data_IF_846960422762
#
_entry.id   IF_846960422762
#
_cell.length_a   1.000
_cell.length_b   1.000
_cell.length_c   1.000
_cell.angle_alpha   90.00
_cell.angle_beta   90.00
_cell.angle_gamma   90.00
#
_symmetry.space_group_name_H-M   'P 1'
#
loop_
_entity.id
_entity.type
_entity.pdbx_description
1 polymer ?
#
# COMPACT_ATOMS: atom_id res chain seq x y z
N UNK A 1 25.99 25.21 8.66
CA UNK A 1 24.13 25.13 8.32
C UNK A 1 23.97 23.90 8.40
N UNK A 2 22.78 23.52 8.82
CA UNK A 2 22.35 23.03 9.05
C UNK A 2 21.77 21.22 8.51
N UNK A 3 22.38 20.31 9.16
CA UNK A 3 21.84 18.79 8.81
C UNK A 3 20.87 17.85 9.33
N UNK A 4 20.27 19.18 10.55
CA UNK A 4 19.42 18.38 11.04
C UNK A 4 17.50 18.14 10.17
N UNK A 5 17.63 18.68 9.10
CA UNK A 5 16.64 18.87 8.31
C UNK A 5 15.92 17.31 8.48
N UNK A 6 16.93 16.39 7.74
CA UNK A 6 16.66 15.71 6.50
C UNK A 6 15.55 14.59 7.23
N UNK A 7 16.61 14.57 8.92
CA UNK A 7 15.93 12.99 9.16
C UNK A 7 14.48 13.31 10.15
N UNK A 8 14.28 14.70 9.97
CA UNK A 8 12.61 14.90 10.95
C UNK A 8 11.73 14.86 10.17
N UNK A 9 11.95 15.12 8.65
CA UNK A 9 10.78 14.71 7.70
C UNK A 9 10.49 13.01 7.52
N UNK A 10 11.36 12.53 7.14
CA UNK A 10 11.60 10.95 7.09
C UNK A 10 10.65 10.24 8.59
N UNK A 11 11.21 10.95 9.96
CA UNK A 11 10.86 10.59 11.00
C UNK A 11 9.44 10.92 10.94
N UNK A 12 8.86 11.82 10.83
CA UNK A 12 7.27 12.28 10.28
C UNK A 12 6.61 11.45 9.50
N UNK A 13 7.23 11.52 8.32
CA UNK A 13 6.26 10.36 7.30
C UNK A 13 6.63 8.69 7.65
N UNK A 14 7.54 8.56 8.53
CA UNK A 14 7.95 7.03 9.05
C UNK A 14 6.37 7.09 10.47
N UNK A 15 6.88 8.35 10.98
CA UNK A 15 5.55 8.28 12.36
C UNK A 15 3.80 8.42 12.02
N UNK A 16 3.59 9.20 11.08
CA UNK A 16 2.12 8.73 9.99
C UNK A 16 1.56 7.68 9.38
N UNK A 17 3.42 6.99 8.75
CA UNK A 17 3.10 5.60 8.60
C UNK A 17 2.07 4.68 9.21
N UNK A 18 3.41 4.57 9.88
CA UNK A 18 2.74 3.57 11.64
C UNK A 18 1.39 3.99 11.77
N UNK A 19 0.97 5.09 12.26
CA UNK A 19 0.35 5.66 12.85
C UNK A 19 -1.23 4.66 11.57
N UNK A 20 -0.86 5.32 10.41
CA UNK A 20 -2.25 4.59 9.87
C UNK A 20 -2.28 3.34 9.57
N UNK A 21 -0.98 2.26 9.84
CA UNK A 21 -1.11 1.15 9.39
C UNK A 21 -1.94 0.21 10.94
N UNK A 22 -1.17 1.29 11.96
CA UNK A 22 -1.92 0.46 13.15
C UNK A 22 -3.40 0.64 13.33
N UNK A 23 -4.01 1.89 12.28
CA UNK A 23 -5.31 1.80 12.01
C UNK A 23 -5.83 0.93 11.56
N UNK A 24 -5.53 0.56 10.25
CA UNK A 24 -5.74 -0.27 9.03
C UNK A 24 -5.52 -2.04 9.73
N UNK A 25 -4.56 -1.95 10.80
CA UNK A 25 -4.12 -3.17 11.52
C UNK A 25 -6.18 -4.00 12.32
N UNK A 26 -6.30 -2.60 12.57
CA UNK A 26 -7.71 -2.63 13.62
C UNK A 26 -8.74 -3.03 12.51
N UNK A 27 -9.01 -2.78 11.35
CA UNK A 27 -10.00 -2.67 10.14
C UNK A 27 -9.59 -4.55 9.64
N UNK A 28 -8.60 -4.49 9.77
CA UNK A 28 -7.73 -6.36 9.01
C UNK A 28 -8.03 -7.01 9.45
N UNK A 29 -8.25 -6.87 10.86
CA UNK A 29 -8.39 -7.71 12.36
C UNK A 29 -9.71 -8.19 12.68
N UNK A 30 -11.04 -6.90 12.27
CA UNK A 30 -12.49 -6.72 12.24
C UNK A 30 -12.64 -7.84 11.02
N UNK A 31 -11.82 -7.46 9.85
CA UNK A 31 -12.02 -8.83 8.15
C UNK A 31 -12.16 -10.41 9.21
N UNK A 32 -10.95 -9.93 9.21
CA UNK A 32 -10.78 -11.97 9.97
C UNK A 32 -11.53 -12.50 11.22
N UNK A 33 -11.62 -11.24 12.29
CA UNK A 33 -12.57 -11.86 12.62
C UNK A 33 -14.21 -11.96 12.53
N UNK A 34 -14.66 -11.46 11.28
CA UNK A 34 -16.20 -11.90 10.82
C UNK A 34 -16.08 -13.17 10.19
N UNK A 35 -14.67 -14.10 9.79
CA UNK A 35 -14.50 -15.38 9.33
C UNK A 35 -14.01 -15.31 8.06
N UNK A 36 -13.85 -14.14 7.29
CA UNK A 36 -13.04 -14.00 6.25
C UNK A 36 -12.03 -13.61 6.33
N UNK A 37 -10.85 -13.85 4.80
CA UNK A 37 -10.00 -13.54 4.76
C UNK A 37 -9.38 -12.00 5.21
N UNK A 38 -7.99 -11.32 4.75
CA UNK A 38 -7.83 -10.26 5.14
C UNK A 38 -8.01 -9.34 3.43
N UNK A 39 -7.65 -8.20 3.72
CA UNK A 39 -8.02 -6.79 2.48
C UNK A 39 -7.42 -7.10 1.22
N UNK A 40 -5.98 -7.69 1.50
CA UNK A 40 -5.23 -8.39 0.53
C UNK A 40 -5.12 -9.41 -0.24
N UNK A 41 -5.83 -10.53 -0.19
CA UNK A 41 -6.69 -11.70 -0.39
C UNK A 41 -7.62 -11.26 -1.40
N UNK A 42 -8.56 -10.06 -1.00
CA UNK A 42 -9.63 -9.04 -1.35
C UNK A 42 -9.02 -8.59 -2.77
N UNK A 43 -7.77 -7.58 -2.36
CA UNK A 43 -6.87 -7.16 -3.67
C UNK A 43 -6.74 -8.08 -4.58
N UNK A 44 -6.20 -9.33 -4.35
CA UNK A 44 -5.88 -10.33 -5.17
C UNK A 44 -6.99 -11.28 -5.43
N UNK A 45 -7.90 -11.30 -5.31
CA UNK A 45 -8.91 -12.08 -6.04
C UNK A 45 -9.34 -12.19 -7.44
N UNK A 46 -9.06 -11.70 -7.89
CA UNK A 46 -9.30 -11.53 -9.67
C UNK A 46 -10.23 -12.04 -10.37
N UNK A 47 -11.30 -12.71 -9.58
CA UNK A 47 -12.56 -12.72 -10.14
C UNK A 47 -13.73 -12.84 -9.45
N UNK A 48 -14.82 -12.99 -10.41
CA UNK A 48 -15.64 -12.68 -9.48
C UNK A 48 -16.74 -13.75 -8.60
N UNK A 49 -16.23 -14.75 -8.67
CA UNK A 49 -16.45 -15.94 -7.88
C UNK A 49 -15.36 -16.10 -6.40
N UNK A 50 -14.13 -15.51 -6.84
CA UNK A 50 -13.32 -15.79 -5.53
C UNK A 50 -13.67 -13.95 -4.59
N UNK A 51 -13.86 -12.71 -5.20
CA UNK A 51 -14.47 -11.79 -4.86
C UNK A 51 -16.07 -11.85 -3.99
N UNK A 52 -16.91 -12.49 -4.35
CA UNK A 52 -17.85 -13.13 -4.06
C UNK A 52 -17.87 -13.59 -2.57
N UNK A 53 -17.13 -14.96 -2.82
CA UNK A 53 -16.83 -15.84 -1.93
C UNK A 53 -16.52 -15.18 -0.53
N UNK A 54 -15.01 -13.98 -0.76
CA UNK A 54 -14.67 -13.42 0.45
C UNK A 54 -15.49 -12.36 1.15
N UNK A 55 -16.17 -11.76 0.27
CA UNK A 55 -17.14 -11.06 0.80
C UNK A 55 -18.93 -11.73 1.34
N UNK A 56 -19.05 -13.13 0.80
CA UNK A 56 -20.00 -13.65 1.48
C UNK A 56 -19.52 -14.29 3.05
N UNK A 57 -18.35 -15.00 3.29
CA UNK A 57 -17.63 -14.87 4.33
C UNK A 57 -17.42 -13.79 5.25
N UNK A 58 -17.01 -12.53 4.15
CA UNK A 58 -16.91 -11.60 5.42
C UNK A 58 -18.43 -10.85 6.09
N UNK A 59 -19.63 -11.59 5.73
CA UNK A 59 -21.20 -10.94 6.03
C UNK A 59 -21.05 -9.15 6.06
N UNK A 60 -21.87 -8.81 6.95
CA UNK A 60 -22.30 -7.03 6.63
C UNK A 60 -21.22 -6.39 7.53
N UNK A 61 -20.50 -6.91 8.65
CA UNK A 61 -20.20 -6.74 9.49
C UNK A 61 -18.53 -6.53 9.07
N UNK A 62 -17.83 -7.62 8.28
CA UNK A 62 -16.36 -7.88 7.63
C UNK A 62 -16.50 -7.24 6.30
N UNK A 63 -17.93 -6.80 5.55
CA UNK A 63 -17.71 -5.86 4.40
C UNK A 63 -17.50 -4.76 4.67
N UNK A 64 -18.58 -3.97 6.05
CA UNK A 64 -18.22 -2.64 6.45
C UNK A 64 -17.14 -1.95 7.04
N UNK A 65 -16.28 -3.08 7.98
CA UNK A 65 -14.72 -3.02 7.58
C UNK A 65 -13.81 -2.18 6.63
N UNK A 66 -13.65 -3.47 5.21
CA UNK A 66 -13.12 -3.77 4.11
C UNK A 66 -14.21 -2.14 3.15
N UNK A 67 -15.19 -1.50 3.66
CA UNK A 67 -15.68 -0.58 3.03
C UNK A 67 -14.59 1.01 3.17
N UNK A 68 -14.67 0.57 5.15
CA UNK A 68 -14.07 1.66 5.66
C UNK A 68 -12.57 1.62 5.47
N UNK A 69 -11.85 0.64 5.06
CA UNK A 69 -10.66 -0.22 5.28
C UNK A 69 -10.29 0.84 3.84
N UNK A 70 -10.84 0.41 2.30
CA UNK A 70 -10.63 0.99 0.92
C UNK A 70 -10.84 2.67 1.63
N UNK A 71 -11.50 3.48 2.44
CA UNK A 71 -11.75 5.09 2.35
C UNK A 71 -10.52 5.45 2.95
N UNK A 72 -10.22 4.58 3.94
CA UNK A 72 -8.90 5.05 5.03
C UNK A 72 -7.69 5.11 3.39
N UNK A 73 -7.67 4.25 3.14
CA UNK A 73 -6.31 3.49 2.05
C UNK A 73 -6.30 4.59 1.54
N UNK A 74 -7.36 5.43 0.73
CA UNK A 74 -6.64 6.65 0.01
C UNK A 74 -5.92 7.96 0.77
N UNK A 75 -5.98 7.55 1.74
CA UNK A 75 -5.05 8.63 2.85
C UNK A 75 -3.23 7.38 3.32
N UNK A 76 -3.73 6.64 3.50
CA UNK A 76 -3.12 5.88 3.90
C UNK A 76 -1.67 5.63 2.42
N UNK A 77 -2.00 5.17 1.23
CA UNK A 77 -1.02 5.37 0.13
C UNK A 77 -0.50 6.62 0.26
N UNK A 78 -1.05 8.18 0.62
CA UNK A 78 -0.36 9.49 0.43
C UNK A 78 0.97 9.54 1.50
N UNK A 79 0.50 8.65 2.70
CA UNK A 79 1.99 8.29 4.19
C UNK A 79 2.86 7.59 3.35
N UNK A 80 2.75 6.46 2.55
CA UNK A 80 3.55 5.39 2.59
C UNK A 80 4.31 5.68 1.30
N UNK A 81 3.54 6.54 0.22
CA UNK A 81 4.19 7.21 -1.21
C UNK A 81 5.10 8.26 -0.62
N UNK A 82 4.95 8.82 0.28
CA UNK A 82 5.63 9.92 0.69
C UNK A 82 6.86 9.42 1.37
N UNK A 83 6.82 8.98 2.61
CA UNK A 83 8.04 8.01 2.90
C UNK A 83 9.10 7.01 2.02
N UNK A 84 8.35 6.19 1.26
CA UNK A 84 8.68 5.40 0.25
C UNK A 84 10.21 6.47 -1.34
N UNK A 85 9.24 7.69 -1.03
CA UNK A 85 10.10 9.07 -2.39
C UNK A 85 11.04 9.79 -1.24
N UNK A 86 10.84 9.83 -0.19
CA UNK A 86 11.87 10.10 1.10
C UNK A 86 13.28 8.77 1.27
N UNK A 87 12.78 7.92 1.35
CA UNK A 87 13.72 6.63 0.88
C UNK A 87 14.50 6.82 -0.15
N UNK A 88 13.48 6.44 -1.02
CA UNK A 88 14.41 6.77 -1.98
C UNK A 88 15.10 7.61 -2.79
N UNK A 89 14.72 8.82 -2.21
CA UNK A 89 15.22 10.02 -2.62
C UNK A 89 16.98 10.59 -1.58
N UNK A 90 16.84 9.63 -0.40
CA UNK A 90 17.67 9.35 0.61
C UNK A 90 19.02 8.38 -0.18
N UNK A 91 18.29 7.19 -0.75
CA UNK A 91 19.29 6.08 -1.06
C UNK A 91 19.81 6.74 -2.71
N UNK A 92 19.25 7.51 -3.22
CA UNK A 92 19.50 7.91 -4.70
C UNK A 92 20.97 9.09 -4.33
N UNK A 93 20.50 10.01 -3.46
CA UNK A 93 21.79 11.06 -3.16
C UNK A 93 22.69 10.48 -2.74
N UNK A 94 22.93 8.86 -2.32
CA UNK A 94 24.20 8.58 -1.43
C UNK A 94 24.77 7.73 -2.97
N UNK A 95 24.26 7.73 -3.87
CA UNK A 95 24.75 6.60 -4.52
C UNK A 95 25.48 7.33 -5.91
N UNK A 96 24.81 9.05 -6.07
CA UNK A 96 24.71 9.83 -7.12
C UNK A 96 23.88 9.69 -8.55
N UNK A 97 22.75 8.37 -8.12
CA UNK A 97 21.78 8.01 -8.77
C UNK A 97 20.66 9.54 -9.57
N UNK A 98 20.13 9.52 -10.91
CA UNK A 98 19.29 10.40 -11.19
C UNK A 98 18.68 10.81 -10.31
N UNK A 99 17.52 12.46 -10.26
CA UNK A 99 16.97 12.95 -9.06
C UNK A 99 15.37 12.65 -9.67
N UNK A 100 15.34 11.68 -10.80
CA UNK A 100 13.96 11.12 -10.57
C UNK A 100 13.16 9.89 -10.11
N UNK A 101 14.08 9.12 -9.77
CA UNK A 101 13.73 7.80 -9.01
C UNK A 101 12.95 8.11 -8.02
N UNK A 102 12.98 9.02 -6.95
CA UNK A 102 11.83 8.66 -6.20
C UNK A 102 10.22 9.18 -6.56
N UNK A 103 10.36 9.15 -7.81
CA UNK A 103 8.67 9.37 -8.74
C UNK A 103 8.35 8.11 -8.88
N UNK A 104 9.50 7.06 -8.72
CA UNK A 104 8.60 5.51 -8.93
C UNK A 104 7.67 5.40 -7.76
N UNK A 105 7.75 6.11 -6.39
CA UNK A 105 6.83 5.92 -5.76
C UNK A 105 5.17 6.17 -6.42
N UNK A 106 5.39 7.40 -7.17
CA UNK A 106 3.60 7.54 -7.96
C UNK A 106 3.41 6.57 -8.77
N UNK A 107 3.70 4.97 -9.30
CA UNK A 107 3.90 4.10 -9.70
C UNK A 107 2.44 3.27 -8.37
N UNK A 108 3.51 3.07 -7.77
CA UNK A 108 2.67 2.30 -6.37
C UNK A 108 1.70 3.21 -5.89
N UNK A 109 1.42 4.24 -5.57
CA UNK A 109 -0.01 5.10 -5.17
C UNK A 109 -0.94 5.16 -6.36
N UNK A 110 -0.53 5.69 -7.79
CA UNK A 110 -1.45 5.46 -8.37
C UNK A 110 -1.72 3.65 -8.96
N UNK A 111 -1.30 3.04 -8.55
CA UNK A 111 -1.86 1.15 -8.57
C UNK A 111 -2.77 1.29 -7.69
N UNK A 112 -2.26 2.01 -6.41
CA UNK A 112 -2.88 2.09 -5.10
C UNK A 112 -4.77 2.32 -5.63
N UNK A 113 -4.54 3.49 -6.11
CA UNK A 113 -5.84 4.33 -6.14
C UNK A 113 -6.82 3.98 -7.13
N UNK A 114 -6.36 3.29 -7.71
CA UNK A 114 -6.82 2.35 -9.52
C UNK A 114 -8.09 0.91 -8.34
N UNK A 115 -6.97 0.35 -7.76
CA UNK A 115 -7.14 -0.73 -7.13
C UNK A 115 -8.52 -0.85 -6.25
N UNK A 116 -8.06 0.55 -5.49
CA UNK A 116 -9.23 1.14 -4.17
C UNK A 116 -10.45 1.21 -5.02
N UNK A 117 -10.37 2.15 -6.02
CA UNK A 117 -11.80 2.36 -6.91
C UNK A 117 -12.92 1.07 -7.09
N UNK A 118 -11.85 0.55 -8.17
CA UNK A 118 -12.02 -1.09 -8.21
C UNK A 118 -12.75 -1.69 -7.17
N UNK A 119 -11.64 -2.05 -5.75
CA UNK A 119 -12.64 -2.96 -5.23
C UNK A 119 -13.95 -2.34 -3.90
N UNK A 120 -14.35 -0.61 -4.46
CA UNK A 120 -15.49 -0.46 -4.13
C UNK A 120 -16.14 -0.37 -4.93
N UNK A 121 -16.08 -0.36 -5.96
CA UNK A 121 -16.97 -1.10 -7.21
C UNK A 121 -17.31 -2.54 -6.92
N UNK A 122 -16.64 -3.35 -6.64
CA UNK A 122 -16.61 -4.36 -6.36
C UNK A 122 -17.64 -5.03 -5.33
N UNK A 123 -17.61 -4.24 -3.92
CA UNK A 123 -18.44 -3.91 -2.65
C UNK A 123 -19.41 -3.42 -3.35
N UNK A 124 -19.65 -3.06 -3.99
CA UNK A 124 -21.02 -2.20 -4.50
C UNK A 124 -21.78 -3.06 -5.63
N UNK A 125 -20.99 -4.22 -5.92
CA UNK A 125 -22.04 -5.78 -6.65
C UNK A 125 -21.77 -4.78 -7.97
N UNK A 126 -21.03 -4.27 -8.68
CA UNK A 126 -20.82 -3.75 -9.92
C UNK A 126 -19.86 -4.05 -10.58
N UNK A 127 -20.19 -4.51 -11.89
CA UNK A 127 -19.36 -5.35 -12.50
C UNK A 127 -18.23 -6.29 -12.05
N UNK A 128 -18.63 -7.12 -11.07
CA UNK A 128 -17.72 -7.62 -10.06
C UNK A 128 -16.25 -8.12 -10.44
N UNK A 129 -16.57 -8.87 -11.39
CA UNK A 129 -15.44 -9.60 -12.54
C UNK A 129 -14.31 -8.47 -12.72
N UNK A 130 -15.11 -8.02 -13.68
CA UNK A 130 -14.15 -6.82 -14.59
C UNK A 130 -13.13 -6.09 -13.38
N UNK A 131 -13.97 -5.61 -12.36
CA UNK A 131 -13.57 -4.84 -11.51
C UNK A 131 -12.27 -5.37 -10.52
N UNK A 132 -12.64 -6.82 -10.49
CA UNK A 132 -11.49 -8.00 -9.38
C UNK A 132 -10.65 -7.77 -10.23
N UNK A 133 -10.90 -8.09 -11.55
CA UNK A 133 -9.62 -8.88 -12.18
C UNK A 133 -8.78 -7.42 -12.39
N UNK A 134 -9.21 -5.75 -12.41
CA UNK A 134 -8.95 -4.25 -12.68
C UNK A 134 -7.83 -4.63 -11.33
N UNK A 135 -8.36 -4.67 -9.92
CA UNK A 135 -7.80 -4.62 -9.36
C UNK A 135 -6.83 -5.53 -8.51
N UNK A 136 -6.87 -6.39 -8.97
CA UNK A 136 -5.72 -7.29 -8.84
C UNK A 136 -4.36 -7.20 -10.14
N UNK A 137 -4.56 -6.55 -10.70
CA UNK A 137 -3.73 -6.09 -11.74
C UNK A 137 -2.98 -4.97 -11.27
N UNK A 138 -4.02 -3.64 -10.30
CA UNK A 138 -3.28 -2.72 -10.26
C UNK A 138 -2.41 -2.96 -8.83
N UNK A 139 -3.25 -3.96 -8.31
CA UNK A 139 -2.30 -4.49 -6.38
C UNK A 139 -1.13 -5.05 -7.47
N UNK A 140 -0.53 -5.48 -8.50
CA UNK A 140 0.70 -6.97 -8.52
C UNK A 140 1.11 -5.62 -8.99
N UNK A 141 0.98 -4.40 -10.11
CA UNK A 141 1.80 -3.18 -10.13
C UNK A 141 2.48 -2.57 -9.25
N UNK A 142 1.35 -2.06 -8.15
CA UNK A 142 1.98 -1.67 -6.86
C UNK A 142 2.75 -2.36 -6.03
N UNK A 143 2.32 -4.12 -5.69
CA UNK A 143 3.34 -4.63 -5.28
C UNK A 143 4.53 -4.51 -6.27
N UNK A 144 4.73 -5.18 -7.06
CA UNK A 144 6.12 -5.04 -7.50
C UNK A 144 6.71 -3.36 -7.51
N UNK A 145 6.03 -2.58 -7.56
CA UNK A 145 6.62 -0.96 -7.86
C UNK A 145 7.39 -0.65 -6.03
N UNK A 146 6.83 -1.03 -5.40
CA UNK A 146 7.04 -1.11 -3.70
C UNK A 146 8.16 -2.07 -3.56
N UNK A 147 8.07 -3.44 -3.88
CA UNK A 147 9.57 -4.50 -3.97
C UNK A 147 11.05 -3.64 -4.03
N UNK A 148 10.30 -3.36 -5.70
CA UNK A 148 10.92 -2.52 -6.99
C UNK A 148 12.36 -1.76 -5.49
N UNK A 149 11.54 -0.46 -4.91
CA UNK A 149 11.41 0.85 -4.67
C UNK A 149 12.43 0.35 -3.07
N UNK A 150 11.78 -0.58 -2.17
CA UNK A 150 12.34 -0.72 -1.08
C UNK A 150 13.62 -1.98 -1.13
N UNK A 151 14.14 -2.82 -2.30
CA UNK A 151 15.26 -3.49 -2.76
C UNK A 151 16.09 -2.38 -3.14
N UNK A 152 15.63 -1.46 -4.25
CA UNK A 152 17.26 -0.03 -4.53
C UNK A 152 17.39 0.42 -2.95
N UNK A 153 16.35 0.92 -2.61
CA UNK A 153 16.48 1.46 -0.67
C UNK A 153 17.94 0.42 -0.12
N UNK A 154 17.39 -1.11 0.21
CA UNK A 154 17.92 -1.70 0.98
C UNK A 154 18.92 -2.03 0.64
N UNK A 155 19.58 -2.25 -1.16
CA UNK A 155 21.07 -2.42 -1.56
C UNK A 155 22.23 -1.40 -1.23
N UNK A 156 21.64 -0.03 -0.56
CA UNK A 156 22.10 1.09 -0.29
C UNK A 156 22.82 1.05 1.19
N UNK A 157 22.05 0.11 2.49
CA UNK A 157 22.69 0.03 3.49
C UNK A 157 23.89 -1.35 3.59
N UNK A 158 24.74 -0.91 3.25
CA UNK A 158 26.30 -2.03 3.12
C UNK A 158 26.72 -1.78 4.64
N UNK A 159 26.86 -2.95 5.25
CA UNK A 159 27.29 -2.90 6.53
C UNK A 159 28.74 -2.33 6.30
N UNK A 160 28.75 -1.33 7.30
CA UNK A 160 30.72 -1.32 7.41
C UNK A 160 31.18 -2.22 8.18
N UNK A 161 31.78 -2.57 7.30
CA UNK A 161 33.18 -3.59 8.40
C UNK A 161 33.69 -3.13 8.85
N UNK A 162 33.85 -3.67 10.40
CA UNK A 162 35.15 -3.00 10.96
C UNK A 162 36.34 -3.73 10.75
N UNK A 163 37.09 -2.45 10.81
CA UNK A 163 38.64 -2.51 10.64
C UNK A 163 39.17 -4.12 11.64
#
# INVERSE_FOLDING_TARGET
MSHRVPDRRLAAAAVSFLGYTAVMLVLEHRMRRSGGPGIIAFELAGSASRAEDIMSRWGSDGQRAARLSLWLDFGYMATYGVLTALLVDRARRRRGHPAGLPAAALVAVAGDAVEGVSLLSVLRGRRIGVHARRAQVAALVKFAALVGALGYVAGGIRPSRPD
#
